data_IF_224040801014
#
_entry.id   IF_224040801014
#
_cell.length_a   1.000
_cell.length_b   1.000
_cell.length_c   1.000
_cell.angle_alpha   90.00
_cell.angle_beta   90.00
_cell.angle_gamma   90.00
#
_symmetry.space_group_name_H-M   'P 1'
#
loop_
_entity.id
_entity.type
_entity.pdbx_description
1 polymer ?
#
# COMPACT_ATOMS: atom_id res chain seq x y z
N UNK A 1 20.90 -1.51 -4.35
CA UNK A 1 19.82 -0.46 -5.28
C UNK A 1 18.50 -1.32 -5.74
N UNK A 2 17.81 -0.42 -5.07
CA UNK A 2 16.05 -1.07 -5.29
C UNK A 2 15.29 -1.22 -6.83
N UNK A 3 16.42 -0.77 -7.74
CA UNK A 3 15.28 -0.67 -8.76
C UNK A 3 15.69 -2.44 -9.30
N UNK A 4 17.12 -3.34 -8.21
CA UNK A 4 17.56 -4.48 -9.10
C UNK A 4 16.55 -5.47 -8.53
N UNK A 5 16.10 -5.17 -7.29
CA UNK A 5 15.17 -6.11 -6.41
C UNK A 5 14.21 -6.73 -6.88
N UNK A 6 13.68 -7.38 -6.56
CA UNK A 6 12.49 -8.52 -7.00
C UNK A 6 10.92 -7.74 -6.47
N UNK A 7 11.04 -6.63 -5.37
CA UNK A 7 10.24 -5.99 -4.81
C UNK A 7 9.83 -4.89 -6.30
N UNK A 8 10.89 -4.15 -6.71
CA UNK A 8 10.40 -3.47 -7.63
C UNK A 8 9.30 -3.81 -8.30
N UNK A 9 9.33 -5.28 -8.62
CA UNK A 9 8.65 -5.55 -9.43
C UNK A 9 6.61 -5.50 -9.20
N UNK A 10 6.70 -5.54 -8.06
CA UNK A 10 5.56 -5.49 -7.36
C UNK A 10 5.43 -4.13 -7.08
N UNK A 11 5.75 -3.05 -6.58
CA UNK A 11 5.72 -2.10 -6.92
C UNK A 11 5.12 -0.80 -8.01
N UNK A 12 6.35 -1.54 -9.08
CA UNK A 12 5.61 -0.86 -10.42
C UNK A 12 3.93 -1.44 -10.75
N UNK A 13 4.61 -2.78 -10.31
CA UNK A 13 2.77 -3.56 -10.99
C UNK A 13 1.52 -3.08 -10.24
N UNK A 14 1.58 -2.35 -8.94
CA UNK A 14 0.97 -1.63 -8.49
C UNK A 14 0.16 -2.89 -7.34
N UNK A 15 1.05 -3.82 -7.53
CA UNK A 15 0.76 -5.28 -6.27
C UNK A 15 0.75 -4.80 -4.81
N UNK A 16 -0.07 -5.26 -3.93
CA UNK A 16 0.32 -4.52 -2.47
C UNK A 16 1.59 -5.83 -1.87
N UNK A 17 2.26 -6.27 -1.36
CA UNK A 17 3.09 -6.82 -0.29
C UNK A 17 2.04 -6.96 0.70
N UNK A 18 1.61 -8.35 1.44
CA UNK A 18 1.23 -8.79 2.35
C UNK A 18 2.19 -8.97 3.67
N UNK A 19 3.51 -9.65 2.82
CA UNK A 19 4.56 -9.95 3.56
C UNK A 19 5.52 -10.41 2.69
N UNK A 20 6.75 -10.60 3.27
CA UNK A 20 8.22 -11.53 3.25
C UNK A 20 9.05 -11.33 4.27
N UNK A 21 9.26 -13.30 3.77
CA UNK A 21 9.91 -13.93 4.67
C UNK A 21 11.27 -14.61 3.80
N UNK A 22 12.15 -14.54 4.50
CA UNK A 22 13.98 -15.01 4.26
C UNK A 22 13.73 -16.33 5.15
N UNK A 23 14.22 -17.52 4.23
CA UNK A 23 14.23 -19.02 4.99
C UNK A 23 15.39 -19.90 3.43
N UNK A 24 16.08 -20.56 4.01
CA UNK A 24 16.73 -21.24 3.37
C UNK A 24 17.24 -21.05 1.57
N UNK A 25 17.82 -19.76 1.77
CA UNK A 25 18.23 -18.80 0.36
C UNK A 25 17.15 -18.78 -0.68
N UNK A 26 15.88 -18.60 0.01
CA UNK A 26 15.04 -17.96 -0.84
C UNK A 26 13.72 -16.79 0.12
N UNK A 27 13.43 -15.78 -1.15
CA UNK A 27 12.75 -14.89 -0.38
C UNK A 27 11.31 -14.82 -0.70
N UNK A 28 10.35 -16.07 0.35
CA UNK A 28 9.14 -15.63 0.01
C UNK A 28 8.20 -14.65 0.15
N UNK A 29 7.26 -14.65 -0.76
CA UNK A 29 6.25 -13.21 -1.40
C UNK A 29 4.72 -13.56 -1.26
N UNK A 30 4.21 -12.95 -0.19
CA UNK A 30 2.88 -13.07 -0.20
C UNK A 30 2.12 -11.21 -0.72
N UNK A 31 1.76 -11.73 -1.86
CA UNK A 31 1.16 -10.72 -2.37
C UNK A 31 0.01 -10.40 -2.87
N UNK A 32 -0.92 -9.36 -3.21
CA UNK A 32 -2.27 -9.32 -3.48
C UNK A 32 -2.80 -8.45 -4.13
N UNK A 33 -3.17 -8.77 -5.50
CA UNK A 33 -3.78 -8.40 -6.76
C UNK A 33 -5.21 -7.99 -6.53
N UNK A 34 -5.29 -6.95 -6.68
CA UNK A 34 -6.87 -6.17 -6.62
C UNK A 34 -7.83 -6.87 -8.15
N UNK A 35 -8.66 -7.63 -8.12
CA UNK A 35 -9.26 -8.77 -8.76
C UNK A 35 -10.15 -8.20 -9.98
N UNK A 36 -10.08 -6.67 -10.47
CA UNK A 36 -9.90 -6.33 -11.76
C UNK A 36 -9.27 -6.05 -12.81
N UNK A 37 -7.87 -6.78 -12.05
CA UNK A 37 -6.31 -6.97 -12.99
C UNK A 37 -5.69 -8.07 -13.24
N UNK A 38 -6.79 -9.28 -12.31
CA UNK A 38 -5.86 -10.48 -11.90
C UNK A 38 -5.42 -11.28 -13.21
N UNK A 39 -6.12 -11.39 -14.14
CA UNK A 39 -5.85 -12.15 -15.47
C UNK A 39 -4.42 -11.86 -16.32
N UNK A 40 -4.38 -10.93 -16.89
CA UNK A 40 -3.18 -9.81 -17.16
C UNK A 40 -2.51 -9.48 -16.58
N UNK A 41 -2.40 -9.65 -15.23
CA UNK A 41 -0.87 -8.78 -14.49
C UNK A 41 0.00 -10.40 -13.75
N UNK A 42 -1.06 -11.10 -13.56
CA UNK A 42 -0.32 -12.42 -13.40
C UNK A 42 0.90 -12.29 -14.22
N UNK A 43 0.26 -13.07 -15.44
CA UNK A 43 1.19 -13.57 -16.40
C UNK A 43 2.46 -12.12 -17.47
N UNK A 44 2.24 -11.06 -16.85
CA UNK A 44 3.36 -10.05 -17.01
C UNK A 44 4.25 -10.40 -15.97
N UNK A 45 3.70 -10.02 -14.55
CA UNK A 45 4.74 -10.22 -13.09
C UNK A 45 5.75 -11.39 -13.42
N UNK A 46 4.92 -12.81 -13.18
CA UNK A 46 5.78 -13.31 -13.74
C UNK A 46 7.01 -13.51 -14.63
N UNK A 47 6.97 -12.98 -15.59
CA UNK A 47 7.80 -12.40 -16.57
C UNK A 47 9.07 -11.84 -16.08
N UNK A 48 8.66 -10.59 -15.32
CA UNK A 48 9.28 -9.26 -14.73
C UNK A 48 10.17 -10.16 -13.64
N UNK A 49 9.70 -10.91 -12.79
CA UNK A 49 9.98 -11.77 -12.05
C UNK A 49 11.65 -12.45 -12.28
N UNK A 50 11.30 -13.54 -13.46
CA UNK A 50 11.99 -14.26 -14.40
C UNK A 50 12.91 -13.80 -14.92
N UNK A 51 13.02 -12.55 -15.21
CA UNK A 51 14.15 -11.76 -15.77
C UNK A 51 15.05 -11.36 -14.48
N UNK A 52 14.36 -11.40 -13.75
CA UNK A 52 15.70 -11.03 -12.13
C UNK A 52 16.09 -11.99 -10.73
N UNK A 53 15.25 -12.57 -11.18
CA UNK A 53 15.42 -13.93 -10.03
C UNK A 53 15.24 -14.95 -10.98
N UNK A 54 15.01 -15.95 -10.21
CA UNK A 54 14.91 -17.55 -9.85
C UNK A 54 13.53 -17.90 -9.17
N UNK A 55 12.53 -18.15 -10.07
CA UNK A 55 11.27 -18.35 -9.29
C UNK A 55 10.68 -19.79 -9.18
N UNK A 56 11.19 -19.92 -7.69
CA UNK A 56 11.12 -21.55 -7.43
C UNK A 56 10.11 -22.20 -7.13
N UNK A 57 8.40 -21.32 -7.16
CA UNK A 57 7.05 -21.66 -6.94
C UNK A 57 6.25 -20.37 -7.11
N UNK A 58 5.18 -20.67 -7.64
CA UNK A 58 4.24 -19.68 -7.72
C UNK A 58 2.87 -20.41 -7.65
N UNK A 59 2.14 -19.93 -6.29
CA UNK A 59 0.90 -20.22 -6.30
C UNK A 59 -0.33 -19.11 -6.29
N UNK A 60 -1.14 -18.80 -6.68
CA UNK A 60 -2.66 -18.09 -6.68
C UNK A 60 -3.71 -18.45 -6.77
N UNK A 61 -4.71 -18.46 -5.88
CA UNK A 61 -5.83 -18.70 -6.05
C UNK A 61 -6.90 -17.50 -5.73
N UNK A 62 -7.60 -16.98 -6.12
CA UNK A 62 -8.88 -16.04 -6.16
C UNK A 62 -9.66 -16.14 -4.57
N UNK A 63 -9.37 -15.45 -3.91
CA UNK A 63 -9.65 -15.85 -2.60
C UNK A 63 -10.82 -14.20 -2.54
N UNK A 64 -11.60 -15.01 -2.49
CA UNK A 64 -13.36 -14.39 -2.35
C UNK A 64 -12.98 -13.53 -0.86
N UNK A 65 -13.59 -11.79 -1.08
CA UNK A 65 -13.44 -10.95 -0.13
C UNK A 65 -12.18 -11.10 0.86
N UNK A 66 -11.26 -11.54 0.63
CA UNK A 66 -9.69 -12.12 1.30
C UNK A 66 -9.66 -10.26 1.60
N UNK A 67 -9.56 -9.54 2.86
CA UNK A 67 -9.40 -8.08 2.51
C UNK A 67 -7.71 -7.89 3.03
N UNK A 68 -7.13 -7.25 1.43
CA UNK A 68 -5.72 -7.23 1.56
C UNK A 68 -5.27 -6.67 2.42
N UNK A 69 -4.17 -6.52 3.15
CA UNK A 69 -3.66 -5.95 4.12
C UNK A 69 -3.16 -4.69 3.86
N UNK A 70 -4.04 -4.13 2.77
CA UNK A 70 -4.08 -2.50 2.15
C UNK A 70 -4.96 -2.27 3.13
N UNK A 71 -4.90 -2.49 4.25
CA UNK A 71 -5.18 -1.01 5.71
C UNK A 71 -6.29 -0.35 5.91
N UNK A 72 -7.80 -0.98 5.51
CA UNK A 72 -8.88 -0.72 5.63
C UNK A 72 -8.94 0.80 5.65
N UNK A 73 -8.14 1.90 4.61
CA UNK A 73 -8.71 3.37 4.56
C UNK A 73 -9.62 2.71 3.27
N UNK A 74 -10.22 3.74 3.32
CA UNK A 74 -11.05 4.19 2.12
C UNK A 74 -10.39 4.86 1.23
N UNK A 75 -10.23 4.85 -0.57
CA UNK A 75 -9.68 6.00 -1.54
C UNK A 75 -9.27 7.08 -0.79
N UNK A 76 -10.27 7.77 -1.01
CA UNK A 76 -10.02 9.10 0.12
C UNK A 76 -9.07 9.25 1.40
N UNK A 77 -9.49 8.69 2.39
CA UNK A 77 -8.60 8.51 3.42
C UNK A 77 -7.21 8.46 3.25
N UNK A 78 -6.61 7.52 2.57
CA UNK A 78 -5.63 7.30 1.48
C UNK A 78 -4.91 8.17 1.27
N UNK A 79 -5.77 9.12 -0.01
CA UNK A 79 -5.24 10.30 -0.72
C UNK A 79 -4.60 11.62 0.40
N UNK A 80 -5.47 11.64 1.02
CA UNK A 80 -5.67 12.69 2.16
C UNK A 80 -4.56 12.42 3.17
N UNK A 81 -4.43 11.41 3.75
CA UNK A 81 -3.28 10.55 4.90
C UNK A 81 -2.27 11.24 4.45
N UNK A 82 -1.97 10.15 2.41
CA UNK A 82 -0.54 10.55 2.11
C UNK A 82 -0.35 11.68 1.56
N UNK A 83 -1.41 12.66 1.06
CA UNK A 83 -1.02 14.35 0.97
C UNK A 83 -0.61 15.06 1.98
N UNK A 84 -0.92 14.58 3.17
CA UNK A 84 -1.00 15.19 4.36
C UNK A 84 0.70 15.22 4.67
N UNK A 85 1.23 13.88 4.95
CA UNK A 85 2.29 13.50 4.92
C UNK A 85 3.53 14.10 3.93
N UNK A 86 3.23 13.70 2.80
CA UNK A 86 4.28 14.32 2.02
C UNK A 86 3.99 16.15 2.12
N UNK A 87 3.22 16.75 2.42
CA UNK A 87 3.12 18.54 2.36
C UNK A 87 3.51 18.32 4.09
N UNK A 88 4.01 17.92 5.28
CA UNK A 88 4.44 17.64 5.79
C UNK A 88 3.54 18.27 7.18
N UNK A 89 1.92 17.90 7.21
CA UNK A 89 0.98 18.43 8.12
C UNK A 89 1.29 18.02 9.33
N UNK A 90 2.13 16.59 9.48
CA UNK A 90 2.43 16.12 11.00
C UNK A 90 4.12 16.61 11.44
N UNK A 91 4.62 17.30 10.79
CA UNK A 91 6.00 17.42 10.96
C UNK A 91 6.18 18.78 12.48
N UNK A 92 7.12 18.90 12.81
CA UNK A 92 7.29 20.21 13.60
C UNK A 92 8.53 21.06 13.11
N UNK A 93 8.56 22.63 12.74
CA UNK A 93 7.36 23.17 12.31
C UNK A 93 6.82 22.18 11.44
N UNK A 94 5.60 22.90 11.34
CA UNK A 94 4.65 22.11 10.32
C UNK A 94 4.65 22.76 8.89
N UNK A 95 4.62 21.89 7.88
CA UNK A 95 4.83 22.46 6.67
C UNK A 95 3.73 22.32 5.78
N UNK A 96 2.70 22.65 6.25
CA UNK A 96 1.32 23.73 5.65
C UNK A 96 -0.18 22.74 6.70
N UNK A 97 -0.68 23.97 6.90
CA UNK A 97 -2.21 23.89 7.48
C UNK A 97 -2.87 23.16 6.73
N UNK A 98 -4.05 22.49 7.63
CA UNK A 98 -5.21 21.71 7.46
C UNK A 98 -6.21 22.66 5.69
N UNK A 99 -6.57 23.88 6.36
CA UNK A 99 -6.80 24.62 4.83
C UNK A 99 -5.61 24.64 3.27
N UNK A 100 -4.86 24.84 3.55
CA UNK A 100 -3.86 24.19 2.52
C UNK A 100 -3.57 23.18 1.96
N UNK A 101 -3.80 22.04 2.58
CA UNK A 101 -4.27 20.85 2.48
C UNK A 101 -5.59 20.58 1.70
N UNK A 102 -6.75 21.61 2.22
CA UNK A 102 -7.79 21.24 1.54
C UNK A 102 -7.65 21.67 0.36
N UNK A 103 -6.95 23.10 0.17
CA UNK A 103 -6.92 23.61 -1.43
C UNK A 103 -6.78 22.62 -2.38
N UNK A 104 -5.36 22.07 -1.65
CA UNK A 104 -4.29 20.87 -2.89
C UNK A 104 -4.76 20.18 -3.16
N UNK A 105 -6.38 19.23 -2.40
CA UNK A 105 -6.95 18.77 -2.73
C UNK A 105 -8.26 18.89 -3.30
N UNK A 106 -8.77 20.10 -3.34
CA UNK A 106 -9.85 20.84 -3.91
C UNK A 106 -11.18 19.61 -2.90
N UNK A 107 -10.96 19.81 -2.21
CA UNK A 107 -11.96 19.75 -1.22
C UNK A 107 -11.91 20.87 -0.19
N UNK A 108 -13.27 20.86 0.66
CA UNK A 108 -13.57 21.62 1.69
C UNK A 108 -12.62 20.79 3.45
N UNK A 109 -12.69 22.08 3.90
CA UNK A 109 -11.62 21.53 5.17
C UNK A 109 -12.08 20.54 5.93
N UNK A 110 -13.73 20.95 6.44
CA UNK A 110 -14.46 19.39 6.78
C UNK A 110 -14.31 18.15 6.36
N UNK A 111 -14.21 17.85 4.69
CA UNK A 111 -14.00 16.81 4.09
C UNK A 111 -12.55 16.28 4.81
N UNK A 112 -11.72 16.99 4.30
CA UNK A 112 -10.56 16.76 4.70
C UNK A 112 -10.21 15.93 5.92
N UNK A 113 -10.41 17.17 6.66
CA UNK A 113 -10.38 16.91 8.26
C UNK A 113 -10.94 15.36 8.81
N UNK A 114 -12.61 14.98 8.12
CA UNK A 114 -13.35 13.81 8.55
C UNK A 114 -12.02 12.81 7.83
N UNK A 115 -11.84 12.90 6.57
CA UNK A 115 -11.13 11.70 6.17
C UNK A 115 -9.73 11.69 6.96
N UNK A 116 -9.06 12.65 7.12
CA UNK A 116 -8.09 12.37 8.10
C UNK A 116 -7.87 11.91 9.02
N UNK A 117 -8.95 11.86 10.11
CA UNK A 117 -9.18 11.53 11.74
C UNK A 117 -9.73 10.15 11.19
N UNK A 118 -10.45 9.86 10.14
CA UNK A 118 -10.47 8.06 10.00
C UNK A 118 -9.26 7.90 9.63
N UNK A 119 -8.47 8.42 8.97
CA UNK A 119 -7.45 7.39 8.35
C UNK A 119 -6.52 7.53 9.49
N UNK A 120 -6.21 8.05 10.60
CA UNK A 120 -5.52 8.03 11.40
C UNK A 120 -6.02 7.16 12.28
N UNK A 121 -6.95 7.72 12.76
CA UNK A 121 -8.20 6.38 13.59
C UNK A 121 -7.60 4.91 13.52
N UNK A 122 -8.02 4.66 11.95
CA UNK A 122 -7.83 3.36 11.21
C UNK A 122 -6.30 2.91 11.81
N UNK A 123 -5.41 3.70 11.20
CA UNK A 123 -3.85 3.45 11.17
C UNK A 123 -3.41 3.17 13.28
N UNK A 124 -4.02 3.46 13.92
CA UNK A 124 -3.55 3.93 15.60
C UNK A 124 -4.73 2.36 16.25
N UNK A 125 -5.50 2.21 15.49
CA UNK A 125 -6.09 1.04 15.97
C UNK A 125 -5.92 -0.09 15.72
N UNK A 126 -5.06 -0.20 14.42
CA UNK A 126 -3.80 -1.12 14.47
C UNK A 126 -2.78 -1.76 15.11
N UNK A 127 -2.08 -0.07 14.63
CA UNK A 127 -0.41 -0.37 15.81
C UNK A 127 -0.68 -0.77 17.17
N UNK A 128 -1.94 -0.69 17.26
CA UNK A 128 -2.60 -0.93 19.62
C UNK A 128 -3.11 -2.02 19.49
N UNK A 129 -3.80 -2.67 18.00
CA UNK A 129 -4.81 -3.60 18.50
C UNK A 129 -4.26 -5.26 17.93
N UNK A 130 -2.43 -4.78 17.25
CA UNK A 130 -2.12 -5.71 16.98
C UNK A 130 -1.55 -6.77 18.15
N UNK A 131 -1.73 -6.82 19.55
CA UNK A 131 -1.08 -7.51 20.63
C UNK A 131 -2.20 -8.09 21.32
N UNK A 132 -3.75 -9.10 20.52
CA UNK A 132 -3.82 -9.79 20.89
C UNK A 132 -4.73 -10.90 20.09
#
# INVERSE_FOLDING_TARGET
>A
DYKFSVKSVFVDSRIFIESSKYSDGFEYFTVAIPGNRSGKVIGEVVSRLREKAYVASLTYSRVGERRVRGGGLTLMERVVLTKAIELGYFNYPRGVGLGELAKELGLSKATVDFHLRNAVRKVMSRCFNDDQ
#
